data_IF_494784950512
#
_entry.id   IF_494784950512
#
_cell.length_a   1.000
_cell.length_b   1.000
_cell.length_c   1.000
_cell.angle_alpha   90.00
_cell.angle_beta   90.00
_cell.angle_gamma   90.00
#
_symmetry.space_group_name_H-M   'P 1'
#
loop_
_entity.id
_entity.type
_entity.pdbx_description
1 polymer ?
#
# COMPACT_ATOMS: atom_id res chain seq x y z
N UNK A 1 6.41 10.10 -6.18
CA UNK A 1 5.70 9.03 -6.49
C UNK A 1 5.66 8.05 -7.94
N UNK A 2 6.05 7.54 -8.22
CA UNK A 2 6.22 7.12 -9.25
C UNK A 2 5.35 5.92 -10.01
N UNK A 3 5.01 5.52 -9.16
CA UNK A 3 3.93 4.26 -9.84
C UNK A 3 3.67 3.40 -8.09
N UNK A 4 2.41 3.29 -8.49
CA UNK A 4 1.72 2.46 -7.23
C UNK A 4 1.00 0.90 -7.93
N UNK A 5 1.16 -0.14 -7.58
CA UNK A 5 0.78 -1.42 -8.04
C UNK A 5 -0.03 -2.00 -7.11
N UNK A 6 -1.07 -2.39 -6.83
CA UNK A 6 -1.89 -3.32 -6.17
C UNK A 6 -1.46 -4.57 -6.29
N UNK A 7 -1.13 -5.46 -5.32
CA UNK A 7 -0.55 -6.73 -5.40
C UNK A 7 -1.47 -7.61 -4.76
N UNK A 8 -2.28 -6.83 -4.40
CA UNK A 8 -3.48 -8.28 -3.59
C UNK A 8 -4.93 -6.87 -3.06
N UNK A 9 -5.94 -7.76 -3.29
CA UNK A 9 -7.16 -7.15 -2.92
C UNK A 9 -7.98 -8.14 -2.14
N UNK A 10 -7.73 -8.30 -0.87
CA UNK A 10 -8.16 -9.32 -0.25
C UNK A 10 -9.87 -8.96 1.04
N UNK A 11 -10.87 -9.93 0.82
CA UNK A 11 -12.02 -8.82 1.61
C UNK A 11 -11.64 -9.57 3.40
N UNK A 12 -12.14 -9.15 4.11
CA UNK A 12 -11.69 -9.12 5.30
C UNK A 12 -12.94 -9.52 6.36
N UNK A 13 -13.70 -10.65 7.25
CA UNK A 13 -14.43 -11.12 8.03
C UNK A 13 -14.94 -9.84 8.61
N UNK A 14 -14.80 -8.71 8.91
CA UNK A 14 -15.02 -7.66 9.31
C UNK A 14 -15.64 -6.65 8.44
N UNK A 15 -15.73 -6.70 7.11
CA UNK A 15 -16.50 -5.85 6.18
C UNK A 15 -15.40 -4.85 5.67
N UNK A 16 -13.93 -5.30 6.27
CA UNK A 16 -13.25 -4.06 5.24
C UNK A 16 -12.44 -4.76 4.42
N UNK A 17 -11.89 -4.17 3.40
CA UNK A 17 -10.88 -5.03 2.31
C UNK A 17 -9.75 -4.66 2.47
N UNK A 18 -8.62 -5.49 2.73
CA UNK A 18 -7.05 -5.25 2.79
C UNK A 18 -6.67 -5.07 1.28
N UNK A 19 -6.11 -4.61 1.17
CA UNK A 19 -6.14 -4.39 -0.07
C UNK A 19 -3.92 -3.78 -0.36
N UNK A 20 -3.59 -4.46 -0.87
CA UNK A 20 -1.77 -5.06 -0.52
C UNK A 20 -1.47 -3.77 -1.97
N UNK A 21 -0.78 -3.62 -1.85
CA UNK A 21 0.02 -2.40 -2.60
C UNK A 21 1.94 -2.37 -2.87
N UNK A 22 1.92 -2.14 -3.64
CA UNK A 22 3.62 -1.70 -3.78
C UNK A 22 3.86 -0.78 -4.86
N UNK A 23 5.11 -0.06 -3.88
CA UNK A 23 4.90 1.84 -4.79
C UNK A 23 6.57 1.87 -4.55
N UNK A 24 6.99 2.19 -6.00
CA UNK A 24 8.20 2.63 -6.12
C UNK A 24 8.42 4.04 -6.34
N UNK A 25 9.44 4.61 -5.61
CA UNK A 25 9.47 6.05 -5.75
C UNK A 25 10.56 6.69 -6.51
N UNK A 26 11.10 7.43 -7.07
CA UNK A 26 12.32 8.21 -7.54
C UNK A 26 13.65 7.47 -7.35
N UNK A 27 14.00 7.46 -5.80
CA UNK A 27 15.48 7.06 -5.37
C UNK A 27 15.10 5.55 -5.55
N UNK A 28 14.60 4.89 -6.36
CA UNK A 28 14.17 3.22 -7.03
C UNK A 28 13.82 2.68 -5.01
N UNK A 29 12.92 3.76 -4.17
CA UNK A 29 12.75 3.41 -2.92
C UNK A 29 11.40 2.35 -3.76
N UNK A 30 11.76 0.90 -3.25
CA UNK A 30 10.13 0.02 -2.33
C UNK A 30 9.87 0.11 -1.68
N UNK A 31 8.30 0.55 -1.57
CA UNK A 31 7.81 0.01 0.12
C UNK A 31 6.61 -0.87 -1.03
N UNK A 32 6.71 -1.42 0.03
CA UNK A 32 5.23 -3.19 0.40
C UNK A 32 4.70 -2.21 1.45
N UNK A 33 2.98 -2.21 1.22
CA UNK A 33 2.29 -2.53 2.67
C UNK A 33 0.87 -2.77 2.47
N UNK A 34 -0.08 -2.80 2.78
CA UNK A 34 -1.49 -2.50 2.81
C UNK A 34 -2.37 -1.24 3.60
N UNK A 35 -3.64 -1.18 2.83
CA UNK A 35 -4.36 -0.81 3.71
C UNK A 35 -5.71 -0.88 3.96
N UNK A 36 -6.31 -0.86 4.90
CA UNK A 36 -7.84 -1.14 5.23
C UNK A 36 -8.42 0.09 4.69
N UNK A 37 -9.87 -0.85 3.83
CA UNK A 37 -10.71 0.25 2.91
C UNK A 37 -12.22 -0.35 3.04
N UNK A 38 -13.14 0.13 4.12
CA UNK A 38 -14.42 -0.12 4.28
C UNK A 38 -15.05 -0.59 2.87
N UNK A 39 -15.72 -1.62 3.30
CA UNK A 39 -16.75 -2.35 2.00
C UNK A 39 -18.14 -1.42 1.55
N UNK A 40 -18.34 -0.04 2.29
CA UNK A 40 -19.13 0.80 1.79
C UNK A 40 -18.11 1.76 0.95
N UNK A 41 -17.12 2.16 1.36
CA UNK A 41 -16.32 2.80 0.07
C UNK A 41 -15.36 1.91 -0.88
N UNK A 42 -15.28 1.02 -0.72
CA UNK A 42 -15.25 -0.27 -1.67
C UNK A 42 -15.88 -0.41 -2.78
N UNK A 43 -17.42 -0.34 -2.07
CA UNK A 43 -18.22 -0.77 -2.78
C UNK A 43 -18.92 0.79 -3.95
N UNK A 44 -18.73 2.02 -3.31
CA UNK A 44 -18.93 3.38 -3.90
C UNK A 44 -17.92 3.74 -4.98
N UNK A 45 -16.74 2.80 -4.03
CA UNK A 45 -15.63 3.12 -5.71
C UNK A 45 -15.33 2.06 -6.77
N UNK A 46 -14.87 2.47 -7.78
CA UNK A 46 -14.56 1.62 -9.19
C UNK A 46 -13.07 1.18 -9.07
N UNK A 47 -13.08 0.01 -9.13
CA UNK A 47 -12.01 -0.45 -9.23
C UNK A 47 -10.58 0.35 -9.62
N UNK A 48 -11.09 0.80 -11.17
CA UNK A 48 -9.54 1.81 -11.48
C UNK A 48 -9.11 3.41 -10.66
N UNK A 49 -10.34 3.10 -9.78
CA UNK A 49 -10.23 4.52 -8.75
C UNK A 49 -9.34 4.14 -7.14
N UNK A 50 -9.17 2.79 -7.56
CA UNK A 50 -8.48 1.88 -6.09
C UNK A 50 -7.03 2.64 -5.72
N UNK A 51 -5.98 2.48 -7.03
CA UNK A 51 -4.87 2.96 -6.75
C UNK A 51 -4.59 4.82 -6.62
N UNK A 52 -5.21 5.28 -7.09
CA UNK A 52 -4.86 6.48 -6.63
C UNK A 52 -5.92 6.65 -5.42
N UNK A 53 -6.94 6.39 -4.56
CA UNK A 53 -6.83 6.03 -3.39
C UNK A 53 -5.97 5.53 -2.43
N UNK A 54 -5.28 4.56 -2.69
CA UNK A 54 -4.42 3.92 -1.99
C UNK A 54 -2.90 4.76 -2.00
N UNK A 55 -2.84 5.55 -2.80
CA UNK A 55 -1.68 6.37 -2.96
C UNK A 55 -1.58 7.80 -2.19
N UNK A 56 -3.40 8.69 -2.50
CA UNK A 56 -3.28 9.80 -1.28
C UNK A 56 -3.58 9.22 0.56
N UNK A 57 -3.87 7.71 0.49
CA UNK A 57 -3.96 7.22 1.47
C UNK A 57 -2.25 7.45 2.51
N UNK A 58 -1.55 6.62 1.66
CA UNK A 58 -0.06 6.32 1.72
C UNK A 58 0.52 7.49 1.79
N UNK A 59 0.13 8.60 1.41
CA UNK A 59 1.20 9.82 0.99
C UNK A 59 0.79 11.09 2.34
N UNK A 60 -0.46 10.87 2.82
CA UNK A 60 -1.43 11.15 3.76
C UNK A 60 -0.46 10.39 5.35
N UNK A 61 -0.72 9.73 5.49
CA UNK A 61 0.23 8.27 6.10
C UNK A 61 1.69 8.90 6.38
N UNK A 62 2.30 8.81 5.53
CA UNK A 62 3.37 9.58 5.55
C UNK A 62 3.85 10.88 5.80
N UNK A 63 2.70 11.85 5.47
CA UNK A 63 2.97 13.15 5.97
C UNK A 63 2.54 13.39 7.05
N UNK A 64 1.81 12.14 7.52
CA UNK A 64 1.48 12.64 9.26
C UNK A 64 2.69 12.03 10.31
N UNK A 65 3.62 11.92 9.59
CA UNK A 65 4.84 10.93 10.92
C UNK A 65 5.47 9.78 11.09
N UNK A 66 3.47 9.22 10.76
CA UNK A 66 3.80 7.91 11.32
C UNK A 66 3.26 7.17 10.64
N UNK A 67 4.31 6.07 9.90
CA UNK A 67 3.82 4.52 9.29
C UNK A 67 3.45 3.67 10.67
N UNK A 68 2.31 3.78 10.65
CA UNK A 68 1.40 3.00 11.78
C UNK A 68 1.84 1.31 10.82
N UNK A 69 3.00 1.08 10.35
CA UNK A 69 3.00 0.02 9.12
C UNK A 69 3.21 -1.36 10.47
N UNK A 70 2.14 -1.78 11.07
CA UNK A 70 2.09 -2.66 11.83
C UNK A 70 2.04 -3.85 10.93
N UNK A 71 3.14 -4.47 10.57
CA UNK A 71 3.05 -5.76 9.76
C UNK A 71 3.68 -5.48 8.49
N UNK A 72 5.16 -4.40 8.88
CA UNK A 72 6.02 -5.04 7.61
C UNK A 72 6.03 -6.24 7.61
N UNK A 73 5.45 -7.11 7.09
CA UNK A 73 6.04 -9.20 6.64
C UNK A 73 6.62 -9.04 5.88
N UNK A 74 8.18 -8.99 6.65
CA UNK A 74 9.40 -9.10 5.61
C UNK A 74 9.23 -10.79 5.36
N UNK A 75 8.53 -10.36 4.23
CA UNK A 75 8.49 -11.55 3.03
C UNK A 75 10.35 -11.61 2.57
N UNK A 76 11.32 -12.15 3.08
CA UNK A 76 12.36 -12.69 2.40
C UNK A 76 12.45 -12.57 0.83
N UNK A 77 13.01 -11.92 0.37
CA UNK A 77 13.60 -11.62 -0.70
C UNK A 77 14.35 -10.19 -1.16
N UNK A 78 15.69 -10.33 -0.68
CA UNK A 78 16.45 -9.89 -1.29
C UNK A 78 17.01 -8.44 -1.44
N UNK A 79 17.02 -7.83 -0.22
CA UNK A 79 17.45 -6.36 -0.04
C UNK A 79 19.14 -6.76 -0.32
N UNK A 80 19.80 -6.68 -1.68
CA UNK A 80 21.23 -6.34 -2.11
C UNK A 80 21.23 -5.10 -2.11
N UNK A 81 21.59 -4.58 -1.05
CA UNK A 81 22.43 -2.79 -1.27
C UNK A 81 23.95 -3.39 -1.50
N UNK A 82 24.44 -3.10 -2.89
CA UNK A 82 26.01 -3.80 -2.72
C UNK A 82 26.41 -1.57 -2.19
N UNK A 83 26.94 -1.83 -1.08
CA UNK A 83 27.84 -0.31 -0.53
C UNK A 83 29.50 -0.96 -1.80
N UNK A 84 29.74 0.31 -2.10
CA UNK A 84 31.00 0.18 -3.54
C UNK A 84 32.08 0.32 -2.45
#
# INVERSE_FOLDING_TARGET
MNAIQITGNNPQADGTWKVSYSATYDDNLHIEGFVYVSQDEMNNMRMRDLPDYVSNKIVSELSKGSPSIDSVGTTDDSVTVKAE
#
